data_IF_155692099272
#
_entry.id   IF_155692099272
#
_cell.length_a   1.000
_cell.length_b   1.000
_cell.length_c   1.000
_cell.angle_alpha   90.00
_cell.angle_beta   90.00
_cell.angle_gamma   90.00
#
_symmetry.space_group_name_H-M   'P 1'
#
loop_
_entity.id
_entity.type
_entity.pdbx_description
1 polymer ?
#
# COMPACT_ATOMS: atom_id res chain seq x y z
N UNK A 1 -40.37 12.16 56.06
CA UNK A 1 -40.75 11.42 54.64
C UNK A 1 -40.55 11.97 53.70
N UNK A 2 -40.36 13.20 52.97
CA UNK A 2 -39.81 13.07 51.84
C UNK A 2 -38.08 12.82 51.30
N UNK A 3 -37.48 12.69 52.21
CA UNK A 3 -35.83 11.82 51.68
C UNK A 3 -36.33 10.33 51.24
N UNK A 4 -36.91 10.10 51.73
CA UNK A 4 -37.51 8.50 51.35
C UNK A 4 -37.89 8.05 49.89
N UNK A 5 -38.92 8.87 49.15
CA UNK A 5 -39.32 9.41 48.00
C UNK A 5 -38.69 9.66 46.88
N UNK A 6 -37.51 10.55 47.29
CA UNK A 6 -36.23 10.61 46.42
C UNK A 6 -34.89 9.77 46.16
N UNK A 7 -34.99 8.76 46.98
CA UNK A 7 -34.13 7.86 47.19
C UNK A 7 -34.48 6.80 46.63
N UNK A 8 -35.54 6.55 46.17
CA UNK A 8 -36.58 5.42 45.14
C UNK A 8 -36.35 5.87 43.85
N UNK A 9 -36.92 7.09 44.30
CA UNK A 9 -36.12 7.54 42.76
C UNK A 9 -34.95 7.35 41.47
N UNK A 10 -34.70 7.76 42.32
CA UNK A 10 -32.79 7.81 41.88
C UNK A 10 -32.57 6.21 41.43
N UNK A 11 -32.83 5.46 42.78
CA UNK A 11 -32.70 3.93 42.25
C UNK A 11 -33.30 3.67 41.43
N UNK A 12 -34.25 3.58 40.96
CA UNK A 12 -35.36 3.08 39.91
C UNK A 12 -34.16 3.58 38.14
N UNK A 13 -34.13 4.80 38.24
CA UNK A 13 -33.52 5.55 36.83
C UNK A 13 -32.09 5.05 37.04
N UNK A 14 -30.77 4.95 37.70
CA UNK A 14 -30.05 4.03 37.86
C UNK A 14 -30.05 2.51 37.18
N UNK A 15 -31.30 1.95 37.82
CA UNK A 15 -31.89 0.64 37.42
C UNK A 15 -32.18 0.61 36.08
N UNK A 16 -32.92 1.30 35.76
CA UNK A 16 -33.32 1.55 34.20
C UNK A 16 -31.92 1.80 33.79
N UNK A 17 -30.99 2.58 33.74
CA UNK A 17 -30.05 3.29 32.97
C UNK A 17 -29.25 1.98 32.87
N UNK A 18 -29.12 1.05 33.58
CA UNK A 18 -28.01 -0.33 33.70
C UNK A 18 -28.58 -1.48 32.69
N UNK A 19 -30.35 -1.53 32.99
CA UNK A 19 -30.90 -2.14 31.63
C UNK A 19 -31.07 -1.93 30.45
N UNK A 20 -31.25 -0.50 30.40
CA UNK A 20 -30.80 0.16 28.92
C UNK A 20 -29.89 -0.01 28.08
N UNK A 21 -28.46 -0.32 28.85
CA UNK A 21 -26.83 -0.74 28.33
C UNK A 21 -27.19 -1.90 28.15
N UNK A 22 -27.69 -3.04 28.26
CA UNK A 22 -27.76 -4.37 27.72
C UNK A 22 -28.68 -4.53 26.62
N UNK A 23 -28.05 -3.21 25.69
CA UNK A 23 -28.33 -4.14 24.26
C UNK A 23 -27.10 -5.10 23.95
N UNK A 24 -27.54 -5.99 23.75
CA UNK A 24 -26.88 -7.56 23.13
C UNK A 24 -26.00 -6.92 21.90
N UNK A 25 -25.02 -6.04 22.37
CA UNK A 25 -23.85 -6.45 21.72
C UNK A 25 -23.73 -7.69 20.76
N UNK A 26 -24.60 -8.01 20.07
CA UNK A 26 -24.38 -9.24 18.88
C UNK A 26 -23.31 -9.19 18.34
N UNK A 27 -22.33 -10.17 19.04
CA UNK A 27 -21.03 -10.14 18.41
C UNK A 27 -21.52 -10.45 16.94
N UNK A 28 -20.98 -9.52 15.82
CA UNK A 28 -21.06 -10.17 14.40
C UNK A 28 -20.48 -10.99 14.57
N UNK A 29 -21.28 -12.10 14.25
CA UNK A 29 -20.13 -13.31 13.78
C UNK A 29 -19.44 -12.84 12.60
N UNK A 30 -18.02 -12.53 12.65
CA UNK A 30 -17.55 -12.64 11.71
C UNK A 30 -17.38 -13.60 10.17
N UNK A 31 -18.44 -13.79 9.84
CA UNK A 31 -18.57 -14.63 8.42
C UNK A 31 -17.17 -14.29 7.80
N UNK A 32 -16.23 -15.10 7.98
CA UNK A 32 -15.05 -14.36 6.95
C UNK A 32 -15.48 -15.66 5.73
N UNK A 33 -16.14 -15.06 4.96
CA UNK A 33 -16.60 -15.88 3.80
C UNK A 33 -16.84 -14.82 2.88
N UNK A 34 -16.20 -14.29 1.47
CA UNK A 34 -16.48 -13.52 0.69
C UNK A 34 -17.83 -13.63 0.27
N UNK A 35 -18.33 -12.50 0.98
CA UNK A 35 -20.36 -12.38 0.18
C UNK A 35 -20.20 -11.67 -0.92
N UNK A 36 -21.65 -12.32 -1.91
CA UNK A 36 -21.47 -11.69 -3.03
C UNK A 36 -21.65 -9.78 -3.33
N UNK A 37 -22.03 -9.10 -2.23
CA UNK A 37 -22.04 -7.72 -1.84
C UNK A 37 -20.35 -7.64 -1.84
N UNK A 38 -19.54 -7.87 -1.45
CA UNK A 38 -17.98 -7.86 -1.83
C UNK A 38 -17.23 -7.97 -2.68
N UNK A 39 -18.12 -9.36 -3.88
CA UNK A 39 -17.93 -9.46 -5.84
C UNK A 39 -18.01 -8.15 -6.04
N UNK A 40 -19.08 -7.95 -6.17
CA UNK A 40 -19.83 -6.98 -6.61
C UNK A 40 -19.19 -5.39 -6.58
N UNK A 41 -19.33 -5.38 -5.21
CA UNK A 41 -18.19 -3.90 -4.80
C UNK A 41 -16.67 -3.74 -5.19
N UNK A 42 -16.19 -5.25 -5.56
CA UNK A 42 -14.72 -5.42 -5.76
C UNK A 42 -14.73 -5.27 -7.65
N UNK A 43 -15.71 -5.37 -7.79
CA UNK A 43 -15.61 -5.57 -9.60
C UNK A 43 -15.81 -4.38 -9.74
N UNK A 44 -17.29 -3.32 -8.97
CA UNK A 44 -17.21 -2.04 -9.48
C UNK A 44 -15.79 -1.04 -9.09
N UNK A 45 -15.25 -1.57 -7.64
CA UNK A 45 -14.08 -0.92 -7.22
C UNK A 45 -12.77 -0.92 -8.56
N UNK A 46 -12.93 -2.05 -9.53
CA UNK A 46 -12.00 -2.12 -10.19
C UNK A 46 -12.27 -1.11 -11.89
N UNK A 47 -13.65 -1.14 -12.13
CA UNK A 47 -14.35 -0.44 -13.32
C UNK A 47 -14.08 1.16 -13.08
N UNK A 48 -14.21 1.69 -11.59
CA UNK A 48 -14.21 2.87 -11.15
C UNK A 48 -12.56 3.39 -10.99
N UNK A 49 -11.85 2.61 -10.73
CA UNK A 49 -10.02 2.62 -10.68
C UNK A 49 -9.82 2.75 -12.31
N UNK A 50 -10.21 2.10 -13.09
CA UNK A 50 -9.54 2.44 -14.60
C UNK A 50 -10.37 3.57 -15.12
N UNK A 51 -11.22 3.93 -14.96
CA UNK A 51 -11.81 5.35 -15.13
C UNK A 51 -11.16 6.69 -14.83
N UNK A 52 -10.48 6.08 -13.58
CA UNK A 52 -9.59 7.55 -12.84
C UNK A 52 -8.49 6.90 -13.13
N UNK A 53 -7.83 6.48 -14.20
CA UNK A 53 -6.19 6.55 -14.87
C UNK A 53 -6.35 7.14 -15.59
N UNK A 54 -5.23 7.93 -15.66
CA UNK A 54 -4.84 8.98 -16.29
C UNK A 54 -3.47 8.80 -17.20
N UNK A 55 -3.73 8.53 -18.61
CA UNK A 55 -2.35 8.80 -19.70
C UNK A 55 -1.78 9.80 -19.61
N UNK A 56 -1.43 10.19 -19.31
CA UNK A 56 0.14 11.40 -19.61
C UNK A 56 0.59 11.74 -20.74
N UNK A 57 1.46 10.19 -20.95
CA UNK A 57 2.28 10.10 -22.23
C UNK A 57 2.42 8.67 -22.77
N UNK A 58 2.38 8.67 -23.96
CA UNK A 58 2.35 7.38 -24.45
C UNK A 58 3.05 7.66 -25.80
N UNK A 59 4.57 8.26 -25.79
CA UNK A 59 5.59 7.99 -27.30
C UNK A 59 5.63 6.46 -27.44
N UNK A 60 6.35 6.96 -28.69
CA UNK A 60 6.60 4.98 -29.45
C UNK A 60 5.94 3.72 -29.26
N UNK A 61 4.76 3.87 -28.93
CA UNK A 61 3.95 2.94 -28.50
C UNK A 61 4.48 1.89 -27.59
N UNK A 62 4.99 2.38 -26.19
CA UNK A 62 5.44 1.82 -24.96
C UNK A 62 3.46 0.94 -24.71
N UNK A 63 2.61 1.45 -24.72
CA UNK A 63 1.25 1.19 -24.42
C UNK A 63 0.56 1.05 -25.85
N UNK A 64 -0.50 0.09 -26.05
CA UNK A 64 -0.85 -1.16 -24.84
C UNK A 64 0.65 -2.05 -24.45
N UNK A 65 0.65 -2.43 -23.61
CA UNK A 65 2.11 -3.70 -23.37
C UNK A 65 1.40 -5.11 -24.55
N UNK A 66 2.58 -5.15 -24.81
CA UNK A 66 2.58 -6.19 -26.15
C UNK A 66 3.44 -7.61 -25.60
N UNK A 67 2.56 -8.61 -25.71
CA UNK A 67 3.24 -9.84 -25.22
C UNK A 67 2.51 -10.21 -23.36
N UNK A 68 3.36 -11.30 -23.46
CA UNK A 68 3.22 -11.35 -21.87
C UNK A 68 4.29 -11.22 -20.60
N UNK A 69 5.27 -10.97 -21.43
CA UNK A 69 6.76 -10.87 -20.41
C UNK A 69 6.94 -8.99 -20.08
N UNK A 70 7.29 -8.99 -18.66
CA UNK A 70 7.51 -7.48 -18.17
C UNK A 70 8.72 -7.85 -17.06
N UNK A 71 9.54 -6.79 -17.04
CA UNK A 71 9.96 -6.60 -15.90
C UNK A 71 9.66 -5.38 -15.13
N UNK A 72 9.36 -5.80 -13.99
CA UNK A 72 8.63 -4.71 -12.88
C UNK A 72 9.25 -4.07 -12.20
N UNK A 73 9.69 -2.71 -11.97
CA UNK A 73 10.57 -2.57 -10.87
C UNK A 73 9.71 -0.94 -9.97
N UNK A 74 9.94 -0.67 -8.68
CA UNK A 74 9.25 0.00 -7.62
C UNK A 74 9.19 0.11 -6.70
N UNK A 75 9.48 0.52 -5.61
CA UNK A 75 8.56 -0.04 -4.39
C UNK A 75 7.05 -0.36 -4.13
N UNK A 76 6.56 0.99 -5.14
CA UNK A 76 5.10 0.49 -5.19
C UNK A 76 4.72 -0.76 -6.12
N UNK A 77 5.54 -1.29 -6.80
CA UNK A 77 5.26 -2.34 -7.39
C UNK A 77 4.10 -3.37 -6.59
N UNK A 78 5.15 -3.80 -5.16
CA UNK A 78 4.75 -4.73 -4.49
C UNK A 78 3.79 -4.15 -3.23
N UNK A 79 4.30 -2.88 -2.43
CA UNK A 79 3.83 -2.18 -1.66
C UNK A 79 2.81 -1.30 -2.30
N UNK A 80 1.87 -1.49 -3.23
CA UNK A 80 1.06 -0.47 -4.27
C UNK A 80 0.09 0.21 -2.82
N UNK A 81 0.12 1.45 -3.04
CA UNK A 81 -0.67 2.76 -2.19
C UNK A 81 -2.34 2.25 -2.69
N UNK A 82 -3.06 2.15 -1.21
CA UNK A 82 -4.46 2.26 -2.08
C UNK A 82 -5.38 2.84 -0.80
N UNK A 83 -4.62 3.59 -0.03
CA UNK A 83 -5.51 4.30 0.57
C UNK A 83 -4.61 5.55 1.43
N UNK A 84 -4.70 7.02 1.72
CA UNK A 84 -4.12 7.50 2.81
C UNK A 84 -3.16 6.74 3.89
N UNK A 85 -2.67 7.86 4.92
CA UNK A 85 -2.24 7.47 5.97
C UNK A 85 -3.15 7.79 7.11
N UNK A 86 -3.13 7.30 8.37
CA UNK A 86 -4.25 7.62 9.24
C UNK A 86 -5.57 7.31 9.50
N UNK A 87 -6.13 7.90 9.73
CA UNK A 87 -7.36 7.41 9.54
C UNK A 87 -8.63 7.08 8.45
N UNK A 88 -7.56 7.60 7.77
CA UNK A 88 -8.08 7.23 5.90
C UNK A 88 -7.57 6.11 5.47
N UNK A 89 -6.76 5.23 6.27
CA UNK A 89 -6.61 3.69 5.90
C UNK A 89 -7.22 2.55 6.24
N UNK A 90 -8.14 2.12 5.41
CA UNK A 90 -9.09 1.18 5.78
C UNK A 90 -8.58 -0.16 6.11
N UNK A 91 -7.07 -0.20 6.18
CA UNK A 91 -6.30 -1.40 6.44
C UNK A 91 -5.70 -1.64 8.15
N UNK A 92 -5.34 -0.35 7.97
CA UNK A 92 -4.78 -0.13 8.92
C UNK A 92 -5.05 -0.17 10.91
N UNK A 93 -6.44 0.35 10.72
CA UNK A 93 -7.39 0.16 11.67
C UNK A 93 -7.00 0.96 13.06
N UNK A 94 -6.35 2.21 12.24
CA UNK A 94 -5.69 3.67 13.40
C UNK A 94 -4.58 3.61 12.68
N UNK A 95 -4.09 4.86 13.81
CA UNK A 95 -2.99 5.54 13.89
C UNK A 95 -1.65 5.32 13.27
N UNK A 96 -0.93 4.06 12.54
CA UNK A 96 -0.13 4.23 11.92
C UNK A 96 0.61 3.53 10.95
N UNK A 97 0.55 4.79 10.19
CA UNK A 97 0.47 5.33 9.04
C UNK A 97 1.06 4.40 8.16
N UNK A 98 0.49 4.25 7.01
CA UNK A 98 1.23 3.55 6.03
C UNK A 98 0.17 2.49 5.93
N UNK A 99 -0.62 2.71 4.66
CA UNK A 99 -1.14 2.06 3.55
C UNK A 99 -0.79 0.59 3.29
N UNK A 100 -0.24 -0.09 4.34
CA UNK A 100 0.75 -1.58 3.85
C UNK A 100 0.58 -1.67 5.07
N UNK A 101 -0.56 -2.57 5.21
CA UNK A 101 -1.00 -3.28 6.05
C UNK A 101 -0.35 -5.11 5.97
N UNK A 102 -0.03 -5.78 6.91
CA UNK A 102 0.74 -6.99 6.38
C UNK A 102 -1.08 -7.79 7.53
N UNK A 103 -1.78 -7.17 7.01
CA UNK A 103 -3.34 -7.79 6.92
C UNK A 103 -2.82 -8.82 5.77
N UNK A 104 -3.07 -10.31 6.28
CA UNK A 104 -3.79 -11.12 5.05
C UNK A 104 -5.06 -11.41 4.72
N UNK A 105 -5.43 -10.15 3.66
CA UNK A 105 -5.98 -9.71 3.59
C UNK A 105 -6.44 -10.53 1.94
N UNK A 106 -5.89 -11.85 1.87
CA UNK A 106 -5.82 -12.62 0.96
C UNK A 106 -7.14 -13.33 0.09
N UNK A 107 -8.00 -12.56 0.93
CA UNK A 107 -9.40 -13.44 0.11
C UNK A 107 -10.48 -12.45 0.75
N UNK A 108 -9.75 -11.30 0.75
CA UNK A 108 -10.56 -9.78 0.69
C UNK A 108 -10.27 -8.85 -0.56
N UNK A 109 -9.72 -9.41 -1.58
CA UNK A 109 -9.61 -8.83 -3.01
C UNK A 109 -8.43 -7.55 -2.42
N UNK A 110 -7.77 -8.00 -1.86
CA UNK A 110 -6.16 -7.08 -1.76
C UNK A 110 -5.12 -7.44 -2.50
N UNK A 111 -4.68 -6.85 -3.50
CA UNK A 111 -3.91 -6.96 -5.08
C UNK A 111 -2.94 -5.71 -4.48
N UNK A 112 -1.79 -5.81 -4.88
CA UNK A 112 -0.67 -5.11 -5.58
C UNK A 112 -0.60 -5.32 -6.98
N UNK A 113 0.46 -4.46 -7.61
CA UNK A 113 0.79 -4.98 -9.07
C UNK A 113 1.10 -5.52 -9.46
N UNK A 114 2.84 -6.16 -8.45
CA UNK A 114 2.85 -7.44 -9.13
C UNK A 114 1.84 -8.57 -9.22
N UNK A 115 1.27 -8.82 -7.97
CA UNK A 115 -0.10 -9.93 -8.46
C UNK A 115 -0.69 -10.05 -8.88
N UNK A 116 -1.08 -8.43 -9.33
CA UNK A 116 -2.12 -8.43 -10.63
C UNK A 116 -1.85 -8.75 -11.65
N UNK A 117 -0.19 -8.31 -12.17
CA UNK A 117 0.37 -8.53 -13.39
C UNK A 117 0.39 -10.59 -13.64
N UNK A 118 0.55 -11.03 -11.95
CA UNK A 118 0.64 -12.26 -12.44
C UNK A 118 -0.39 -13.57 -12.77
N UNK A 119 -1.41 -12.45 -12.00
CA UNK A 119 -2.75 -13.08 -11.95
C UNK A 119 -3.19 -12.82 -13.43
N UNK A 120 -3.17 -12.08 -14.04
CA UNK A 120 -4.12 -12.20 -15.69
C UNK A 120 -2.72 -12.22 -16.43
N UNK A 121 -2.11 -13.46 -16.04
CA UNK A 121 -1.12 -14.10 -16.93
C UNK A 121 0.40 -13.92 -17.34
N UNK A 122 0.98 -12.43 -17.02
CA UNK A 122 2.15 -12.39 -17.55
C UNK A 122 3.10 -13.08 -16.70
N UNK A 123 4.26 -12.92 -17.33
CA UNK A 123 5.81 -13.40 -16.66
C UNK A 123 6.33 -12.38 -16.86
N UNK A 124 6.38 -12.33 -15.04
CA UNK A 124 6.99 -10.86 -14.44
C UNK A 124 8.68 -11.42 -14.55
N UNK A 125 9.48 -10.76 -15.35
CA UNK A 125 10.94 -11.32 -15.57
C UNK A 125 11.75 -11.02 -14.34
N UNK A 126 11.62 -10.01 -13.65
CA UNK A 126 12.02 -9.68 -12.08
C UNK A 126 11.41 -10.02 -10.96
N UNK A 127 10.63 -10.92 -11.13
CA UNK A 127 9.33 -11.51 -10.29
C UNK A 127 10.18 -11.96 -8.87
N UNK A 128 11.49 -12.48 -8.93
CA UNK A 128 12.11 -13.10 -8.10
C UNK A 128 13.08 -11.76 -6.73
N UNK A 129 13.69 -10.83 -7.74
CA UNK A 129 14.14 -9.67 -7.38
C UNK A 129 12.62 -9.09 -6.06
N UNK A 130 11.65 -8.92 -6.51
CA UNK A 130 10.60 -8.16 -6.02
C UNK A 130 10.25 -9.00 -4.74
N UNK A 131 9.78 -10.41 -4.95
CA UNK A 131 10.06 -11.30 -3.83
C UNK A 131 10.61 -11.07 -2.79
N UNK A 132 11.91 -11.16 -3.12
CA UNK A 132 13.46 -10.81 -2.01
C UNK A 132 12.71 -9.35 -1.45
N UNK A 133 12.88 -8.10 -2.25
CA UNK A 133 12.54 -7.11 -1.61
C UNK A 133 11.35 -6.58 -0.65
N UNK A 134 10.00 -7.47 -0.93
CA UNK A 134 8.96 -7.55 -0.29
C UNK A 134 9.21 -8.14 0.94
N UNK A 135 10.19 -9.52 0.51
CA UNK A 135 10.03 -10.37 2.35
C UNK A 135 10.97 -8.88 3.07
N UNK A 136 12.16 -8.55 2.63
CA UNK A 136 12.99 -7.67 3.50
C UNK A 136 12.21 -6.40 3.82
N UNK A 137 11.44 -5.84 3.18
CA UNK A 137 10.44 -5.11 3.86
C UNK A 137 9.30 -5.45 4.78
N UNK A 138 8.78 -6.46 4.79
CA UNK A 138 8.10 -6.94 5.73
C UNK A 138 8.70 -7.47 7.10
N UNK A 139 10.32 -8.00 6.54
CA UNK A 139 10.97 -8.10 8.19
C UNK A 139 10.76 -6.51 9.01
N UNK A 140 11.59 -5.85 7.97
CA UNK A 140 11.58 -4.81 8.91
C UNK A 140 10.69 -4.03 9.34
N UNK A 141 9.32 -4.28 8.97
CA UNK A 141 8.13 -3.45 9.26
C UNK A 141 7.83 -4.42 10.64
N UNK A 142 8.15 -5.46 10.20
CA UNK A 142 7.52 -6.60 11.62
C UNK A 142 8.51 -6.00 12.79
N UNK A 143 10.06 -5.69 12.57
CA UNK A 143 11.12 -5.52 13.50
C UNK A 143 10.23 -4.19 14.37
N UNK A 144 10.11 -3.07 13.38
CA UNK A 144 9.60 -1.94 13.50
C UNK A 144 8.51 -2.11 14.78
N UNK A 145 7.48 -2.72 14.46
CA UNK A 145 6.29 -3.11 14.93
C UNK A 145 5.37 -2.07 15.24
N UNK A 146 4.18 -1.63 16.46
CA UNK A 146 3.24 -0.84 16.15
C UNK A 146 3.37 0.57 17.02
N UNK A 147 4.05 1.44 16.22
CA UNK A 147 4.21 2.62 17.35
C UNK A 147 2.93 3.57 16.45
N UNK A 148 2.38 4.21 17.25
CA UNK A 148 1.12 5.18 16.40
C UNK A 148 1.97 6.64 16.51
N UNK A 149 2.71 6.71 16.66
CA UNK A 149 2.96 7.64 16.98
C UNK A 149 4.40 7.88 15.78
N UNK A 150 4.85 7.20 15.34
CA UNK A 150 5.80 7.00 14.23
C UNK A 150 5.54 5.75 13.32
N UNK A 151 6.36 6.68 11.84
CA UNK A 151 5.71 6.45 10.55
C UNK A 151 6.53 5.37 10.08
N UNK A 152 6.68 4.05 9.61
CA UNK A 152 7.28 3.07 9.09
C UNK A 152 8.07 3.58 7.86
N UNK A 153 8.99 3.67 7.30
CA UNK A 153 9.61 4.16 6.13
C UNK A 153 10.92 3.13 5.78
N UNK A 154 10.68 2.82 4.53
CA UNK A 154 11.50 1.68 4.16
C UNK A 154 11.89 2.72 2.85
N UNK A 155 14.36 1.88 2.30
CA UNK A 155 14.43 2.57 1.24
C UNK A 155 13.67 2.19 0.31
N UNK A 156 14.02 2.93 -1.03
CA UNK A 156 13.49 2.53 -2.20
C UNK A 156 14.42 1.38 -2.84
N UNK A 157 14.16 0.55 -3.32
CA UNK A 157 14.75 -0.62 -4.45
C UNK A 157 16.19 0.03 -4.91
N UNK A 158 17.40 -0.70 -4.52
CA UNK A 158 18.13 0.06 -5.68
C UNK A 158 18.51 -1.15 -6.58
N UNK A 159 18.38 -0.46 -8.00
CA UNK A 159 18.84 -1.64 -9.12
C UNK A 159 20.19 -1.59 -9.36
N UNK A 160 20.59 -2.74 -9.60
CA UNK A 160 22.03 -2.79 -10.21
C UNK A 160 22.12 -3.17 -11.70
N UNK A 161 22.96 -3.19 -12.90
CA UNK A 161 23.17 -3.89 -13.74
C UNK A 161 22.87 -5.51 -14.03
N UNK A 162 23.08 -6.21 -13.08
CA UNK A 162 23.09 -7.70 -12.69
C UNK A 162 21.51 -7.63 -12.41
N UNK A 163 20.68 -6.62 -11.67
CA UNK A 163 19.66 -7.11 -11.48
C UNK A 163 18.30 -6.94 -12.97
N UNK A 164 18.74 -5.56 -13.63
CA UNK A 164 18.69 -5.01 -14.98
C UNK A 164 18.69 -6.38 -16.06
N UNK A 165 19.92 -7.12 -16.27
CA UNK A 165 20.89 -8.29 -17.08
C UNK A 165 19.93 -9.51 -16.93
N UNK A 166 19.35 -9.73 -15.57
CA UNK A 166 18.51 -11.13 -15.30
C UNK A 166 16.93 -10.55 -15.63
N UNK A 167 16.42 -9.65 -15.34
CA UNK A 167 15.07 -8.89 -15.51
C UNK A 167 14.62 -8.97 -17.26
N UNK A 168 15.87 -8.63 -17.82
CA UNK A 168 15.91 -8.19 -18.86
C UNK A 168 15.90 -9.80 -20.25
N UNK A 169 16.02 -11.01 -19.31
CA UNK A 169 15.66 -12.23 -20.18
C UNK A 169 14.53 -12.34 -20.23
N UNK A 170 14.40 -11.93 -22.00
CA UNK A 170 12.68 -12.47 -22.29
C UNK A 170 11.68 -11.19 -22.49
N UNK A 171 12.32 -10.29 -22.48
CA UNK A 171 11.20 -9.09 -22.27
C UNK A 171 12.37 -7.81 -22.75
N UNK A 172 11.83 -7.01 -23.55
CA UNK A 172 12.38 -5.38 -24.01
C UNK A 172 11.80 -4.28 -23.01
N UNK A 173 10.52 -4.68 -22.53
CA UNK A 173 9.39 -4.26 -21.27
C UNK A 173 9.38 -4.12 -20.20
N UNK A 174 9.99 -2.91 -19.57
CA UNK A 174 9.75 -2.44 -18.53
C UNK A 174 8.69 -1.40 -17.61
N UNK A 175 8.32 -1.63 -16.61
CA UNK A 175 7.39 -0.94 -16.05
C UNK A 175 7.85 -0.55 -14.76
N UNK A 176 8.14 0.76 -14.31
CA UNK A 176 8.30 1.65 -12.99
C UNK A 176 7.41 1.92 -11.98
N UNK A 177 7.35 1.81 -10.95
CA UNK A 177 5.91 1.86 -10.20
C UNK A 177 6.77 3.11 -9.06
N UNK A 178 6.21 4.34 -9.81
CA UNK A 178 6.75 5.51 -8.13
C UNK A 178 5.49 5.78 -7.46
N UNK A 179 5.59 5.31 -6.38
CA UNK A 179 4.76 5.56 -4.96
C UNK A 179 4.96 6.59 -3.98
N UNK A 180 3.41 7.20 -3.97
CA UNK A 180 3.69 8.72 -2.76
C UNK A 180 2.46 8.73 -2.30
N UNK A 181 2.53 8.57 -0.59
CA UNK A 181 1.58 8.44 0.28
C UNK A 181 1.26 9.62 0.59
N UNK A 182 -0.09 10.34 1.50
CA UNK A 182 -0.11 11.38 2.14
C UNK A 182 -1.39 10.76 2.77
N UNK A 183 -1.39 11.15 4.16
CA UNK A 183 -2.75 11.26 5.02
C UNK A 183 -2.80 12.09 6.09
N UNK A 184 -3.17 11.83 7.30
CA UNK A 184 -3.74 12.65 8.28
C UNK A 184 -2.47 12.92 8.79
N UNK A 185 -2.46 14.74 8.61
CA UNK A 185 -1.20 14.90 9.75
C UNK A 185 -0.22 15.07 8.78
N UNK A 186 0.13 14.65 7.43
CA UNK A 186 1.31 14.72 6.89
C UNK A 186 1.23 14.94 5.56
N UNK A 187 1.28 16.54 5.45
CA UNK A 187 1.21 16.98 4.28
C UNK A 187 2.54 16.91 3.59
N UNK A 188 2.27 16.78 2.23
CA UNK A 188 3.05 16.51 1.22
C UNK A 188 4.01 17.76 1.17
N UNK A 189 5.65 17.34 1.11
CA UNK A 189 6.57 18.55 0.88
C UNK A 189 6.86 18.95 -1.22
N UNK A 190 7.55 19.84 -1.05
CA UNK A 190 8.17 19.92 -2.38
C UNK A 190 9.35 19.22 -2.85
N UNK A 191 9.86 18.66 -1.78
CA UNK A 191 11.44 18.29 -2.32
C UNK A 191 11.50 17.04 -0.57
N UNK A 192 12.67 16.36 -1.30
CA UNK A 192 12.89 14.86 -0.71
C UNK A 192 13.22 15.21 0.45
N UNK A 193 12.99 14.16 1.75
CA UNK A 193 13.55 14.14 2.82
C UNK A 193 14.31 13.47 3.81
N UNK A 194 15.26 13.53 4.05
CA UNK A 194 15.94 12.28 4.52
C UNK A 194 15.35 11.77 5.75
N UNK A 195 15.39 10.30 5.83
CA UNK A 195 15.06 9.44 7.02
C UNK A 195 15.54 8.19 7.20
N UNK A 196 15.48 7.47 8.66
CA UNK A 196 16.59 6.31 9.17
C UNK A 196 15.30 5.76 9.72
N UNK A 197 16.21 3.97 9.22
CA UNK A 197 14.98 3.35 9.79
C UNK A 197 16.09 2.09 10.10
N UNK A 198 15.76 1.57 10.78
CA UNK A 198 16.32 0.04 11.41
C UNK A 198 15.97 -1.03 9.99
N UNK A 199 17.13 -1.50 9.21
CA UNK A 199 16.36 -2.40 8.86
C UNK A 199 17.70 -3.49 8.74
N UNK A 200 17.07 -4.72 9.08
CA UNK A 200 18.11 -5.93 9.87
C UNK A 200 19.03 -5.67 10.83
N UNK A 201 18.62 -4.71 11.64
CA UNK A 201 19.41 -4.93 12.95
C UNK A 201 20.35 -3.32 13.01
N UNK A 202 20.61 -2.83 11.42
CA UNK A 202 21.52 -1.78 11.42
C UNK A 202 20.26 -0.15 10.84
N UNK A 203 21.22 0.71 11.54
CA UNK A 203 20.61 2.37 11.12
C UNK A 203 20.54 2.13 10.25
N UNK A 204 19.51 2.24 9.06
CA UNK A 204 19.81 3.36 7.60
C UNK A 204 19.35 4.56 7.23
N UNK A 205 20.05 5.47 6.91
CA UNK A 205 19.50 6.81 6.49
C UNK A 205 19.48 6.42 4.62
N UNK A 206 18.09 6.85 4.30
CA UNK A 206 17.75 7.08 3.38
C UNK A 206 16.51 8.12 2.38
N UNK A 207 17.05 8.52 1.51
CA UNK A 207 15.68 9.73 1.06
C UNK A 207 14.23 8.82 1.16
N UNK A 208 13.52 9.82 1.30
CA UNK A 208 12.53 9.57 1.11
C UNK A 208 11.85 10.70 -0.29
N UNK A 209 10.78 10.19 -1.44
CA UNK A 209 10.38 11.31 -2.43
C UNK A 209 9.42 11.52 -2.02
N UNK A 210 8.80 12.66 -2.31
CA UNK A 210 7.92 13.20 -2.17
C UNK A 210 7.11 13.80 -3.53
N UNK A 211 7.25 15.42 -3.70
CA UNK A 211 7.20 16.05 -5.25
C UNK A 211 8.64 15.33 -6.32
N UNK A 212 9.66 15.28 -5.71
CA UNK A 212 10.57 15.45 -5.95
C UNK A 212 10.81 14.10 -6.29
N UNK A 213 11.58 13.45 -7.07
CA UNK A 213 12.43 11.97 -7.36
C UNK A 213 13.20 11.92 -6.11
N UNK A 214 13.82 10.97 -6.01
CA UNK A 214 14.68 10.93 -5.19
C UNK A 214 16.02 10.25 -6.12
N UNK A 215 17.29 10.31 -5.37
CA UNK A 215 18.17 10.16 -6.15
C UNK A 215 18.35 8.56 -6.78
N UNK A 216 17.94 7.68 -5.62
CA UNK A 216 17.63 6.08 -6.04
C UNK A 216 16.45 5.80 -7.36
N UNK A 217 15.57 6.82 -6.67
CA UNK A 217 14.66 6.69 -8.14
C UNK A 217 14.70 7.56 -9.53
N UNK A 218 15.98 8.56 -9.15
CA UNK A 218 16.49 8.90 -10.70
C UNK A 218 17.53 7.91 -10.86
N UNK A 219 18.64 7.15 -10.64
CA UNK A 219 19.17 6.48 -11.25
C UNK A 219 18.62 5.23 -11.80
N UNK A 220 17.82 4.65 -10.62
CA UNK A 220 16.85 3.41 -11.30
C UNK A 220 16.31 3.57 -13.08
N UNK A 221 15.53 4.69 -12.94
CA UNK A 221 14.72 5.39 -14.32
C UNK A 221 15.71 5.48 -14.92
N UNK A 222 17.06 5.76 -14.82
CA UNK A 222 17.90 6.27 -15.97
C UNK A 222 18.61 4.79 -16.30
N UNK A 223 18.60 3.97 -15.23
CA UNK A 223 19.36 2.53 -15.50
C UNK A 223 18.26 1.98 -15.87
N UNK A 224 16.88 1.76 -16.42
CA UNK A 224 16.44 1.38 -16.67
C UNK A 224 15.72 2.25 -18.07
N UNK A 225 15.74 3.03 -17.95
CA UNK A 225 15.25 3.12 -19.85
C UNK A 225 16.73 3.17 -20.73
N UNK A 226 18.01 3.37 -20.21
CA UNK A 226 19.05 2.83 -21.07
C UNK A 226 19.13 1.11 -21.58
N UNK A 227 17.85 0.56 -20.60
CA UNK A 227 18.36 -1.09 -20.61
C UNK A 227 17.36 -1.57 -21.60
N UNK A 228 15.71 -0.75 -21.89
CA UNK A 228 14.67 -1.50 -21.97
C UNK A 228 14.26 -0.58 -22.90
N UNK A 229 13.92 -1.07 -24.19
CA UNK A 229 13.48 -0.86 -25.44
C UNK A 229 12.31 0.38 -24.88
N UNK A 230 10.95 -0.34 -24.16
CA UNK A 230 9.64 0.61 -24.14
C UNK A 230 9.74 0.16 -22.07
N UNK A 231 9.84 1.34 -21.74
CA UNK A 231 9.43 1.77 -20.48
C UNK A 231 8.29 2.53 -20.20
N UNK A 232 7.50 1.74 -19.31
CA UNK A 232 6.35 2.54 -18.75
C UNK A 232 6.15 2.98 -17.16
N UNK A 233 6.12 4.22 -17.00
CA UNK A 233 6.29 4.92 -15.63
C UNK A 233 4.50 4.87 -14.83
N UNK A 234 4.73 3.98 -13.88
CA UNK A 234 3.32 4.27 -13.07
C UNK A 234 3.10 5.09 -11.76
N UNK A 235 2.42 6.18 -11.90
CA UNK A 235 2.40 6.88 -10.78
C UNK A 235 1.40 6.83 -10.02
N UNK A 236 1.65 5.97 -9.13
CA UNK A 236 0.67 5.33 -7.92
C UNK A 236 0.89 6.52 -6.75
N UNK A 237 0.39 7.34 -7.02
CA UNK A 237 0.09 8.96 -5.84
C UNK A 237 -1.25 8.96 -5.37
N UNK A 238 -1.42 8.81 -4.35
CA UNK A 238 -2.92 9.32 -3.27
C UNK A 238 -2.39 10.98 -2.69
N UNK A 239 -3.14 11.62 -3.41
CA UNK A 239 -3.97 13.06 -2.89
C UNK A 239 -3.12 14.00 -3.63
#
# INVERSE_FOLDING_TARGET
MKKWKQITSASLLSAMMALGNVTSTMAATTDNSISQREKENAALAREVASEGMVLLKNDENALPIKGKNVALFGNSAVRTIRGGTGSGDPFNGGLSGGGDVMVDLSERYNINIYKAFVDKGYNVTSGAFLEEFANGYDDAKLAFGSNPMSTFAYPEMELTQSIIDQAKEGTDTAIYVIGRNAGEGADRSSTTKKTRATINGEEVEFEVGDYELTETEKANLALVGKNFDKVTVVLNVGG
#
